data_IF_449437453213
#
_entry.id   IF_449437453213
#
_cell.length_a   1.000
_cell.length_b   1.000
_cell.length_c   1.000
_cell.angle_alpha   90.00
_cell.angle_beta   90.00
_cell.angle_gamma   90.00
#
_symmetry.space_group_name_H-M   'P 1'
#
loop_
_entity.id
_entity.type
_entity.pdbx_description
1 polymer ?
#
# COMPACT_ATOMS: atom_id res chain seq x y z
N UNK A 1 -13.68 -0.35 -19.74
CA UNK A 1 -12.54 -0.27 -18.92
C UNK A 1 -11.85 0.24 -18.02
N UNK A 2 -12.33 0.10 -16.47
CA UNK A 2 -12.20 1.45 -15.25
C UNK A 2 -10.10 0.71 -14.97
N UNK A 3 -9.07 1.27 -14.95
CA UNK A 3 -8.11 0.68 -14.51
C UNK A 3 -8.44 1.04 -12.59
N UNK A 4 -7.89 -0.08 -11.99
CA UNK A 4 -7.75 -0.09 -10.69
C UNK A 4 -6.18 0.72 -10.32
N UNK A 5 -6.33 1.21 -9.23
CA UNK A 5 -5.34 2.23 -8.69
C UNK A 5 -5.13 2.29 -7.19
N UNK A 6 -4.21 1.61 -6.65
CA UNK A 6 -4.16 0.99 -5.30
C UNK A 6 -3.02 2.18 -5.11
N UNK A 7 -2.91 2.26 -3.91
CA UNK A 7 -1.78 3.02 -2.65
C UNK A 7 -1.47 2.43 -1.50
N UNK A 8 -0.10 2.72 -1.63
CA UNK A 8 0.38 1.82 -0.24
C UNK A 8 1.60 2.31 0.19
N UNK A 9 2.36 1.22 0.93
CA UNK A 9 4.35 1.88 0.56
C UNK A 9 5.03 0.89 1.24
N UNK A 10 6.25 1.47 1.58
CA UNK A 10 7.05 0.70 2.37
C UNK A 10 6.99 1.58 3.71
N UNK A 11 6.72 0.65 4.73
CA UNK A 11 6.57 1.08 6.33
C UNK A 11 7.74 0.41 6.91
N UNK A 12 8.01 1.89 7.64
CA UNK A 12 9.67 1.59 8.45
C UNK A 12 8.82 1.24 9.70
N UNK A 13 9.12 0.98 10.82
CA UNK A 13 9.18 0.88 12.21
C UNK A 13 10.06 0.44 12.73
N UNK A 14 10.77 1.19 13.57
CA UNK A 14 12.27 0.61 14.78
C UNK A 14 13.20 -0.23 13.41
N UNK A 15 13.57 0.71 12.63
CA UNK A 15 14.37 -0.27 11.79
C UNK A 15 13.61 -1.54 11.36
N UNK A 16 12.69 -1.90 10.75
CA UNK A 16 12.50 -2.96 10.43
C UNK A 16 10.95 -2.73 9.48
N UNK A 17 10.91 -3.49 8.31
CA UNK A 17 9.58 -3.21 7.21
C UNK A 17 8.52 -4.17 7.28
N UNK A 18 7.15 -2.94 7.35
CA UNK A 18 6.08 -3.77 7.48
C UNK A 18 5.26 -4.63 6.49
N UNK A 19 5.56 -6.05 6.69
CA UNK A 19 4.85 -6.88 5.56
C UNK A 19 3.47 -7.35 6.26
N UNK A 20 2.99 -7.71 5.22
CA UNK A 20 1.76 -8.73 5.51
C UNK A 20 1.52 -9.65 4.71
N UNK A 21 1.30 -11.14 5.52
CA UNK A 21 0.84 -12.39 4.91
C UNK A 21 -0.26 -12.55 4.31
N UNK A 22 -0.37 -12.80 3.37
CA UNK A 22 -2.13 -12.64 2.35
C UNK A 22 -1.57 -14.19 1.62
N UNK A 23 -2.73 -14.90 1.50
CA UNK A 23 -3.19 -15.85 0.53
C UNK A 23 -4.38 -15.24 -0.39
N UNK A 24 -4.17 -15.54 -1.20
CA UNK A 24 -5.09 -14.91 -2.45
C UNK A 24 -6.13 -16.64 -3.16
N UNK A 25 -6.43 -17.12 -2.10
CA UNK A 25 -7.00 -18.43 -2.37
C UNK A 25 -6.64 -19.36 -4.48
N UNK A 26 -5.64 -20.11 -4.32
CA UNK A 26 -5.04 -20.76 -5.59
C UNK A 26 -4.21 -19.55 -6.83
N UNK A 27 -3.74 -18.21 -6.03
CA UNK A 27 -2.93 -17.17 -6.95
C UNK A 27 -1.79 -17.25 -6.47
N UNK A 28 -1.78 -16.74 -5.13
CA UNK A 28 -0.64 -15.99 -5.02
C UNK A 28 -0.87 -16.33 -3.14
N UNK A 29 0.17 -16.50 -2.33
CA UNK A 29 0.73 -16.89 -0.60
C UNK A 29 1.98 -16.25 -0.31
N UNK A 30 1.85 -15.33 0.55
CA UNK A 30 3.12 -14.53 0.82
C UNK A 30 2.95 -13.46 1.12
N UNK A 31 4.18 -12.86 1.31
CA UNK A 31 4.61 -11.42 2.11
C UNK A 31 4.44 -10.48 1.11
N UNK A 32 3.42 -9.25 1.09
CA UNK A 32 2.98 -8.62 0.48
C UNK A 32 3.46 -6.87 1.31
N UNK A 33 3.57 -5.92 0.58
CA UNK A 33 3.50 -4.35 1.18
C UNK A 33 1.76 -3.92 1.37
N UNK A 34 1.63 -3.47 2.22
CA UNK A 34 0.28 -3.09 2.48
C UNK A 34 0.46 -2.00 1.65
N UNK A 35 -1.37 -2.29 1.14
CA UNK A 35 -1.86 -1.37 -0.21
C UNK A 35 -3.25 -1.84 -0.29
N UNK A 36 -3.64 -0.46 -0.76
CA UNK A 36 -5.33 -0.92 -1.31
C UNK A 36 -5.87 -0.01 -2.48
N UNK A 37 -7.12 -0.31 -2.34
CA UNK A 37 -7.71 0.41 -3.92
C UNK A 37 -8.25 1.95 -3.28
N UNK A 38 -7.43 3.23 -4.42
CA UNK A 38 -8.41 4.26 -3.79
C UNK A 38 -9.90 4.41 -4.21
N UNK A 39 -10.13 4.85 -3.04
CA UNK A 39 -11.76 5.65 -3.25
C UNK A 39 -11.86 6.88 -4.00
N UNK A 40 -13.23 7.19 -3.79
CA UNK A 40 -13.45 8.45 -4.64
C UNK A 40 -13.17 9.14 -3.69
N UNK A 41 -12.45 10.36 -4.66
CA UNK A 41 -12.34 11.42 -3.65
C UNK A 41 -10.92 11.61 -2.79
N UNK A 42 -10.55 10.55 -2.81
CA UNK A 42 -9.32 10.64 -2.34
C UNK A 42 -7.80 10.96 -2.76
N UNK A 43 -7.35 11.48 -1.82
CA UNK A 43 -5.70 11.75 -2.65
C UNK A 43 -4.86 10.71 -2.51
N UNK A 44 -4.11 10.49 -3.02
CA UNK A 44 -2.95 9.15 -2.82
C UNK A 44 -2.75 8.60 -1.74
N UNK A 45 -2.10 10.15 -0.53
CA UNK A 45 -1.10 9.39 0.27
C UNK A 45 -1.88 9.30 1.41
N UNK A 46 -3.25 9.91 0.59
CA UNK A 46 -4.50 9.93 2.07
C UNK A 46 -4.97 8.25 1.94
N UNK A 47 -4.54 7.75 0.88
CA UNK A 47 -5.07 6.18 0.81
C UNK A 47 -4.26 5.09 1.19
N UNK A 48 -2.48 5.78 0.71
CA UNK A 48 -1.61 4.68 1.87
C UNK A 48 -2.00 4.45 3.17
N UNK A 49 -2.24 5.64 3.69
CA UNK A 49 -1.96 6.37 5.22
C UNK A 49 -3.52 5.27 5.46
N UNK A 50 -4.64 5.20 5.37
CA UNK A 50 -5.73 4.43 5.40
C UNK A 50 -5.69 3.30 4.97
N UNK A 51 -4.86 2.50 4.64
CA UNK A 51 -4.83 1.28 4.11
C UNK A 51 -3.65 0.84 5.02
N UNK A 52 -2.73 1.15 5.52
CA UNK A 52 -1.57 0.91 6.07
C UNK A 52 -2.11 0.86 7.90
N UNK A 53 -3.46 2.01 8.10
CA UNK A 53 -4.18 2.10 9.07
C UNK A 53 -4.94 0.87 9.47
N UNK A 54 -5.81 0.45 8.31
CA UNK A 54 -6.70 -0.87 8.42
C UNK A 54 -6.03 -1.78 8.33
N UNK A 55 -4.93 -2.04 8.07
CA UNK A 55 -4.22 -3.63 7.63
C UNK A 55 -3.23 -3.78 9.04
N UNK A 56 -2.48 -2.67 9.69
CA UNK A 56 -1.96 -2.97 10.84
C UNK A 56 -2.59 -2.09 11.80
N UNK A 57 -3.29 -1.56 11.81
CA UNK A 57 -3.79 -0.85 13.18
C UNK A 57 -2.89 0.42 13.73
N UNK A 58 -1.96 0.70 13.15
CA UNK A 58 -0.55 1.46 12.92
C UNK A 58 -0.97 2.81 12.14
N UNK A 59 -0.79 4.51 13.37
CA UNK A 59 -0.88 5.60 12.08
C UNK A 59 0.48 6.03 11.94
N UNK A 60 0.91 5.82 10.41
CA UNK A 60 1.39 6.21 9.59
C UNK A 60 1.55 7.84 9.43
N UNK A 61 3.11 8.05 8.81
CA UNK A 61 3.32 9.08 8.49
C UNK A 61 3.77 9.27 7.05
N UNK A 62 3.75 9.96 5.69
CA UNK A 62 4.40 10.26 4.88
C UNK A 62 5.30 10.57 4.66
N UNK A 63 6.55 10.13 4.26
CA UNK A 63 7.91 10.90 4.35
C UNK A 63 8.14 11.22 2.45
N UNK A 64 7.46 10.43 1.80
CA UNK A 64 8.14 10.58 0.44
C UNK A 64 7.56 9.68 -0.22
N UNK A 65 7.46 10.33 -1.75
CA UNK A 65 6.51 8.70 -2.88
C UNK A 65 7.60 8.39 -3.62
N UNK A 66 7.84 7.19 -3.61
CA UNK A 66 9.04 6.40 -3.89
C UNK A 66 9.03 6.04 -5.39
N UNK A 67 7.74 5.25 -5.80
CA UNK A 67 7.74 5.05 -6.98
C UNK A 67 6.34 4.10 -7.26
N UNK A 68 6.33 4.08 -8.64
CA UNK A 68 5.37 3.05 -9.12
C UNK A 68 5.16 1.68 -10.02
N UNK A 69 4.28 1.14 -9.60
CA UNK A 69 4.56 -0.23 -10.46
C UNK A 69 3.21 -0.39 -11.30
N UNK A 70 3.19 -1.36 -12.34
CA UNK A 70 2.30 -1.97 -13.12
C UNK A 70 2.18 -2.67 -13.42
N UNK A 71 1.48 -3.71 -12.69
CA UNK A 71 1.02 -5.37 -12.67
C UNK A 71 0.89 -5.89 -13.85
N UNK A 72 -0.51 -4.99 -15.13
CA UNK A 72 -0.90 -5.09 -16.34
C UNK A 72 -1.38 -3.53 -16.53
N UNK A 73 -2.06 -4.12 -17.51
CA UNK A 73 -2.88 -2.79 -17.94
C UNK A 73 -4.32 -2.09 -17.13
N UNK A 74 -4.64 -3.12 -16.08
CA UNK A 74 -5.37 -2.67 -15.80
C UNK A 74 -4.95 -2.34 -14.14
N UNK A 75 -4.02 -2.54 -13.79
CA UNK A 75 -3.60 -2.30 -12.68
C UNK A 75 -2.57 -1.76 -12.16
N UNK A 76 -2.81 -0.97 -11.32
CA UNK A 76 -1.46 0.59 -11.28
C UNK A 76 -1.41 0.70 -10.29
N UNK A 77 -0.18 0.31 -9.54
CA UNK A 77 0.15 0.76 -7.56
C UNK A 77 1.24 2.13 -7.65
N UNK A 78 0.75 2.81 -6.79
CA UNK A 78 1.68 3.98 -6.18
C UNK A 78 2.32 3.56 -4.87
N UNK A 79 3.56 3.79 -4.75
CA UNK A 79 3.98 3.15 -3.39
C UNK A 79 4.53 4.29 -2.61
N UNK A 80 4.54 4.48 -1.45
CA UNK A 80 5.37 5.54 -0.74
C UNK A 80 6.07 5.22 0.62
N UNK A 81 7.05 5.92 0.85
CA UNK A 81 7.68 5.56 2.18
C UNK A 81 7.10 6.26 3.62
N UNK A 82 6.76 5.44 3.93
CA UNK A 82 6.01 5.79 5.18
C UNK A 82 6.87 5.15 6.47
N UNK A 83 6.65 5.64 8.07
CA UNK A 83 7.36 5.95 9.18
C UNK A 83 5.94 5.62 10.33
N UNK A 84 5.98 4.50 11.34
CA UNK A 84 5.60 4.89 12.37
C UNK A 84 6.42 5.08 13.69
N UNK A 85 5.68 5.87 14.23
CA UNK A 85 6.66 6.45 15.41
C UNK A 85 6.76 5.77 16.84
#
# INVERSE_FOLDING_TARGET
MVEATSCGGVVIYKGKILLLYKNFKNRYEGWVLPKGTVEEGEEHADTALREVKEESGATAHIIKFVGTSRYNFMTYSIFYLLYIY
#
